data_IF_762557703268
#
_entry.id   IF_762557703268
#
_cell.length_a   1.000
_cell.length_b   1.000
_cell.length_c   1.000
_cell.angle_alpha   90.00
_cell.angle_beta   90.00
_cell.angle_gamma   90.00
#
_symmetry.space_group_name_H-M   'P 1'
#
loop_
_entity.id
_entity.type
_entity.pdbx_description
1 polymer ?
#
# COMPACT_ATOMS: atom_id res chain seq x y z
N UNK A 1 -22.18 -1.95 51.64
CA UNK A 1 -22.95 -2.66 50.78
C UNK A 1 -23.30 -2.41 49.14
N UNK A 2 -23.20 -2.94 48.47
CA UNK A 2 -23.80 -2.14 46.81
C UNK A 2 -25.48 -2.45 47.05
N UNK A 3 -26.27 -1.56 46.94
CA UNK A 3 -27.61 -2.05 46.70
C UNK A 3 -27.79 -2.83 45.06
N UNK A 4 -29.00 -3.78 45.32
CA UNK A 4 -29.52 -4.44 43.59
C UNK A 4 -29.35 -3.07 42.72
N UNK A 5 -30.08 -1.88 42.77
CA UNK A 5 -30.19 -1.32 41.49
C UNK A 5 -28.03 -0.68 41.19
N UNK A 6 -28.06 -0.25 42.25
CA UNK A 6 -26.35 -0.05 41.79
C UNK A 6 -25.38 -1.36 41.16
N UNK A 7 -25.97 -2.54 41.45
CA UNK A 7 -25.27 -4.05 41.23
C UNK A 7 -25.65 -3.92 39.88
N UNK A 8 -26.80 -3.34 39.09
CA UNK A 8 -27.52 -3.22 38.07
C UNK A 8 -27.15 -2.37 37.29
N UNK A 9 -26.63 -1.12 37.41
CA UNK A 9 -26.24 -0.02 37.12
C UNK A 9 -24.99 -0.74 36.31
N UNK A 10 -23.83 -1.39 37.19
CA UNK A 10 -22.70 -1.41 37.11
C UNK A 10 -22.60 -3.03 36.24
N UNK A 11 -23.04 -3.61 36.00
CA UNK A 11 -23.52 -5.12 35.15
C UNK A 11 -23.90 -4.17 33.80
N UNK A 12 -24.88 -2.93 33.79
CA UNK A 12 -24.95 -2.42 32.59
C UNK A 12 -23.95 -1.83 31.88
N UNK A 13 -23.20 -1.16 32.67
CA UNK A 13 -22.37 -0.51 32.23
C UNK A 13 -21.28 -1.31 31.74
N UNK A 14 -20.49 -2.05 32.52
CA UNK A 14 -19.68 -3.73 31.64
C UNK A 14 -20.16 -3.93 30.42
N UNK A 15 -21.47 -4.57 30.50
CA UNK A 15 -21.74 -5.28 29.01
C UNK A 15 -21.82 -3.32 28.11
N UNK A 16 -22.05 -2.45 28.27
CA UNK A 16 -22.01 -1.53 27.23
C UNK A 16 -20.43 -1.71 26.84
N UNK A 17 -19.48 -1.70 27.86
CA UNK A 17 -17.94 -1.37 27.86
C UNK A 17 -17.46 -2.62 26.93
N UNK A 18 -18.11 -3.86 26.68
CA UNK A 18 -17.83 -4.74 26.32
C UNK A 18 -18.68 -4.95 24.79
N UNK A 19 -19.71 -4.41 24.63
CA UNK A 19 -20.20 -4.44 23.25
C UNK A 19 -19.29 -3.45 22.23
N UNK A 20 -19.01 -2.50 23.23
CA UNK A 20 -18.50 -0.96 22.48
C UNK A 20 -16.85 -1.79 22.05
N UNK A 21 -16.27 -2.80 23.58
CA UNK A 21 -14.93 -2.91 22.47
C UNK A 21 -15.20 -3.79 21.43
N UNK A 22 -16.37 -4.59 21.38
CA UNK A 22 -16.39 -5.71 20.34
C UNK A 22 -16.93 -4.95 18.85
N UNK A 23 -17.77 -3.98 19.04
CA UNK A 23 -17.85 -3.35 18.10
C UNK A 23 -16.58 -2.41 17.06
N UNK A 24 -15.61 -1.86 17.74
CA UNK A 24 -14.26 -1.47 17.46
C UNK A 24 -13.38 -2.41 16.72
N UNK A 25 -13.48 -3.78 17.12
CA UNK A 25 -12.60 -4.66 17.05
C UNK A 25 -13.64 -5.33 15.68
N UNK A 26 -14.47 -5.19 15.31
CA UNK A 26 -15.31 -5.61 14.43
C UNK A 26 -15.08 -4.73 13.23
N UNK A 27 -15.43 -3.35 13.15
CA UNK A 27 -15.06 -1.82 12.57
C UNK A 27 -13.35 -2.09 12.39
N UNK A 28 -12.66 -2.51 12.96
CA UNK A 28 -11.09 -2.03 12.92
C UNK A 28 -11.18 -3.97 11.79
N UNK A 29 -11.87 -4.49 11.90
CA UNK A 29 -11.93 -5.81 10.69
C UNK A 29 -12.25 -5.76 9.60
N UNK A 30 -13.15 -5.09 9.56
CA UNK A 30 -13.99 -4.62 8.08
C UNK A 30 -12.99 -3.59 7.11
N UNK A 31 -12.92 -2.71 8.20
CA UNK A 31 -11.00 -1.91 7.42
C UNK A 31 -10.56 -2.12 6.79
N UNK A 32 -9.93 -3.26 7.97
CA UNK A 32 -8.83 -3.91 7.30
C UNK A 32 -8.95 -5.13 5.73
N UNK A 33 -10.16 -5.90 6.11
CA UNK A 33 -10.60 -6.78 4.53
C UNK A 33 -10.93 -5.43 3.79
N UNK A 34 -11.94 -4.67 3.49
CA UNK A 34 -11.50 -3.35 2.70
C UNK A 34 -9.91 -2.83 2.42
N UNK A 35 -9.25 -2.74 2.98
CA UNK A 35 -8.02 -2.23 2.50
C UNK A 35 -6.92 -3.45 1.76
N UNK A 36 -7.48 -4.43 2.46
CA UNK A 36 -6.55 -5.49 1.66
C UNK A 36 -7.17 -5.81 0.06
N UNK A 37 -8.47 -5.52 -0.04
CA UNK A 37 -9.27 -5.51 -1.07
C UNK A 37 -8.56 -4.13 -1.88
N UNK A 38 -8.84 -3.28 -1.71
CA UNK A 38 -8.18 -2.07 -2.75
C UNK A 38 -6.86 -2.70 -3.00
N UNK A 39 -6.06 -2.55 -1.82
CA UNK A 39 -4.48 -3.09 -2.21
C UNK A 39 -4.50 -3.99 -3.57
N UNK A 40 -5.50 -5.28 -3.67
CA UNK A 40 -4.97 -6.14 -4.51
C UNK A 40 -5.49 -5.46 -5.73
N UNK A 41 -6.61 -5.04 -5.56
CA UNK A 41 -7.13 -4.20 -6.95
C UNK A 41 -6.49 -3.13 -7.59
N UNK A 42 -6.01 -2.60 -6.91
CA UNK A 42 -4.54 -1.71 -7.17
C UNK A 42 -3.28 -2.24 -7.87
N UNK A 43 -2.58 -3.29 -7.19
CA UNK A 43 -1.66 -4.43 -7.37
C UNK A 43 -2.15 -4.50 -8.81
N UNK A 44 -3.18 -5.30 -9.02
CA UNK A 44 -4.10 -5.71 -10.14
C UNK A 44 -3.66 -4.45 -11.66
N UNK A 45 -4.41 -3.32 -10.97
CA UNK A 45 -4.41 -2.32 -11.83
C UNK A 45 -3.16 -2.23 -12.78
N UNK A 46 -2.07 -2.35 -11.63
CA UNK A 46 -0.85 -1.80 -11.77
C UNK A 46 -0.39 -2.86 -13.08
N UNK A 47 -0.09 -4.21 -12.43
CA UNK A 47 -0.03 -5.18 -12.99
C UNK A 47 -0.60 -5.42 -14.25
N UNK A 48 -1.81 -5.07 -15.23
CA UNK A 48 -2.91 -5.03 -15.91
C UNK A 48 -1.73 -4.30 -17.01
N UNK A 49 -1.80 -3.05 -16.50
CA UNK A 49 -1.21 -1.39 -17.01
C UNK A 49 0.25 -1.95 -17.41
N UNK A 50 0.78 -2.61 -16.61
CA UNK A 50 2.39 -2.79 -16.62
C UNK A 50 2.50 -3.96 -18.02
N UNK A 51 1.43 -5.00 -18.00
CA UNK A 51 1.61 -5.78 -18.83
C UNK A 51 1.56 -5.46 -20.23
N UNK A 52 0.43 -4.85 -20.24
CA UNK A 52 -0.17 -4.32 -21.47
C UNK A 52 1.04 -3.29 -22.38
N UNK A 53 2.13 -2.41 -21.46
CA UNK A 53 2.76 -1.31 -21.76
C UNK A 53 4.25 -2.33 -22.45
N UNK A 54 4.82 -3.54 -21.51
CA UNK A 54 5.62 -3.96 -21.86
C UNK A 54 5.12 -5.10 -23.23
N UNK A 55 3.95 -5.19 -23.93
CA UNK A 55 3.72 -6.03 -24.53
C UNK A 55 3.40 -5.01 -25.81
N UNK A 56 2.95 -3.81 -25.39
CA UNK A 56 3.55 -3.13 -26.90
C UNK A 56 4.35 -2.42 -27.25
N UNK A 57 5.43 -2.39 -25.60
CA UNK A 57 6.68 -1.28 -26.06
C UNK A 57 7.56 -2.35 -26.32
N UNK A 58 7.74 -3.58 -25.46
CA UNK A 58 8.80 -4.66 -25.15
C UNK A 58 9.77 -3.76 -23.86
N UNK A 59 10.41 -4.70 -23.22
CA UNK A 59 11.53 -3.75 -22.52
C UNK A 59 12.49 -2.53 -22.47
N UNK A 60 12.84 -3.26 -24.12
CA UNK A 60 13.36 -1.44 -24.44
C UNK A 60 12.90 -0.38 -24.66
N UNK A 61 11.72 -0.53 -25.67
CA UNK A 61 10.82 0.61 -25.64
C UNK A 61 10.55 0.97 -24.02
N UNK A 62 10.14 0.40 -23.40
CA UNK A 62 9.58 0.58 -21.64
C UNK A 62 10.78 1.61 -21.22
N UNK A 63 11.96 1.27 -21.54
CA UNK A 63 12.85 2.16 -20.59
C UNK A 63 13.10 3.77 -21.42
N UNK A 64 12.41 3.93 -22.13
CA UNK A 64 12.34 5.26 -22.97
C UNK A 64 11.11 5.98 -22.89
N UNK A 65 10.26 5.06 -22.31
CA UNK A 65 8.96 5.62 -21.98
C UNK A 65 8.80 6.54 -21.18
N UNK A 66 8.59 8.04 -21.32
CA UNK A 66 8.67 9.77 -20.95
C UNK A 66 6.34 9.77 -21.44
N UNK A 67 6.42 9.98 -19.80
CA UNK A 67 5.06 10.69 -19.59
C UNK A 67 5.08 11.41 -19.05
N UNK A 68 4.54 12.53 -19.31
CA UNK A 68 3.98 13.95 -18.53
C UNK A 68 5.25 14.42 -17.85
N UNK A 69 6.28 14.79 -18.63
CA UNK A 69 8.05 14.76 -18.70
C UNK A 69 8.83 14.07 -17.59
N UNK A 70 8.25 13.20 -17.51
CA UNK A 70 8.97 11.94 -16.36
C UNK A 70 9.05 10.81 -17.39
N UNK A 71 10.42 10.47 -17.04
CA UNK A 71 11.21 9.35 -17.61
C UNK A 71 10.90 8.07 -16.67
N UNK A 72 10.22 6.83 -17.39
CA UNK A 72 10.21 5.75 -16.65
C UNK A 72 11.53 5.05 -16.35
N UNK A 73 12.80 5.73 -17.03
CA UNK A 73 14.12 5.23 -16.41
C UNK A 73 14.49 5.84 -14.88
N UNK A 74 14.15 7.28 -15.48
CA UNK A 74 14.39 8.13 -13.95
C UNK A 74 13.73 8.01 -12.84
N UNK A 75 12.36 7.46 -12.74
CA UNK A 75 11.54 6.70 -11.43
C UNK A 75 11.79 6.00 -11.42
N UNK A 76 12.05 5.03 -11.58
CA UNK A 76 12.75 3.43 -11.20
C UNK A 76 14.02 3.99 -9.95
N UNK A 77 14.24 3.70 -8.93
CA UNK A 77 14.91 3.89 -8.24
C UNK A 77 15.67 2.98 -7.51
N UNK A 78 15.10 1.87 -7.30
CA UNK A 78 15.69 0.78 -6.51
C UNK A 78 16.48 -0.22 -7.41
N UNK A 79 17.91 -0.49 -6.80
CA UNK A 79 18.58 -1.05 -7.69
C UNK A 79 17.98 -2.65 -8.20
N UNK A 80 17.01 -3.32 -7.33
CA UNK A 80 16.64 -4.49 -7.97
C UNK A 80 15.64 -4.11 -9.22
N UNK A 81 14.81 -3.33 -9.01
CA UNK A 81 13.82 -2.92 -9.91
C UNK A 81 14.77 -2.79 -11.27
N UNK A 82 15.67 -2.11 -10.88
CA UNK A 82 16.46 -1.26 -12.50
C UNK A 82 17.29 -2.14 -13.02
N UNK A 83 17.60 -3.69 -12.54
CA UNK A 83 18.16 -4.17 -13.11
C UNK A 83 17.28 -5.25 -14.02
N UNK A 84 15.96 -5.38 -13.74
CA UNK A 84 14.75 -6.22 -14.28
C UNK A 84 14.91 -5.38 -15.91
N UNK A 85 15.47 -4.58 -16.35
CA UNK A 85 15.17 -3.48 -17.35
C UNK A 85 16.70 -3.33 -17.58
N UNK A 86 17.55 -3.39 -17.14
CA UNK A 86 19.06 -3.71 -17.46
C UNK A 86 19.75 -2.44 -17.49
N UNK A 87 19.08 -1.53 -16.32
CA UNK A 87 19.76 -0.25 -16.19
C UNK A 87 20.47 -0.03 -14.98
N UNK A 88 21.49 0.79 -14.84
CA UNK A 88 22.51 0.53 -13.97
C UNK A 88 21.76 0.88 -13.21
N UNK A 89 22.63 1.30 -11.70
CA UNK A 89 22.42 1.59 -10.68
C UNK A 89 22.06 3.00 -10.41
N UNK A 90 20.82 3.43 -9.76
CA UNK A 90 20.46 5.25 -9.84
C UNK A 90 21.57 5.74 -9.22
N UNK A 91 21.55 6.77 -10.22
CA UNK A 91 22.54 8.13 -9.83
C UNK A 91 22.01 8.84 -9.11
N UNK A 92 20.50 8.75 -8.63
CA UNK A 92 20.18 9.91 -7.77
C UNK A 92 20.57 9.26 -6.43
N UNK A 93 21.40 8.15 -6.19
CA UNK A 93 21.44 7.62 -4.82
C UNK A 93 22.40 8.73 -4.41
N UNK A 94 22.78 8.98 -3.34
CA UNK A 94 23.52 10.31 -3.44
C UNK A 94 24.82 9.74 -2.93
N UNK A 95 24.50 10.05 -3.91
CA UNK A 95 25.62 10.25 -4.38
C UNK A 95 26.15 10.46 -4.87
N UNK A 96 26.51 10.69 -4.77
CA UNK A 96 26.49 10.61 -5.41
C UNK A 96 26.36 11.09 -6.53
N UNK A 97 26.27 10.94 -6.46
CA UNK A 97 26.28 11.46 -7.04
C UNK A 97 26.74 11.53 -7.55
N UNK A 98 27.12 12.13 -8.03
CA UNK A 98 27.42 12.26 -8.50
C UNK A 98 27.76 12.12 -8.62
N UNK A 99 28.56 12.28 -8.51
CA UNK A 99 28.95 12.24 -9.15
C UNK A 99 29.46 12.29 -9.80
N UNK A 100 28.77 12.01 -10.09
CA UNK A 100 30.11 12.06 -10.23
C UNK A 100 29.91 12.01 -11.00
#
# INVERSE_FOLDING_TARGET
MTTPRQQKILELEKKLTELKARQRTEEARRRAAQSKVERARDTRRKILLGAFLLDQLGSAGAVQLVLQGRSFSGWLSRHDDRALFDLPPSSSAPESGGEA
#
